data_IF_150755545629
#
_entry.id   IF_150755545629
#
_cell.length_a   1.000
_cell.length_b   1.000
_cell.length_c   1.000
_cell.angle_alpha   90.00
_cell.angle_beta   90.00
_cell.angle_gamma   90.00
#
_symmetry.space_group_name_H-M   'P 1'
#
loop_
_entity.id
_entity.type
_entity.pdbx_description
1 polymer ?
#
# COMPACT_ATOMS: atom_id res chain seq x y z
N UNK A 1 11.69 4.79 -10.51
CA UNK A 1 10.62 3.82 -9.78
C UNK A 1 10.19 3.61 -8.92
N UNK A 2 11.64 3.80 -7.78
CA UNK A 2 11.62 3.26 -6.65
C UNK A 2 10.94 4.03 -5.71
N UNK A 3 10.41 5.38 -6.05
CA UNK A 3 9.46 5.79 -4.43
C UNK A 3 8.18 5.15 -5.17
N UNK A 4 7.85 5.39 -6.48
CA UNK A 4 6.48 4.83 -6.81
C UNK A 4 5.77 3.53 -6.87
N UNK A 5 7.28 2.89 -6.90
CA UNK A 5 6.97 1.40 -6.64
C UNK A 5 6.96 1.32 -5.36
N UNK A 6 7.72 1.69 -4.73
CA UNK A 6 8.18 0.93 -3.15
C UNK A 6 6.10 1.72 -2.71
N UNK A 7 5.78 2.61 -3.24
CA UNK A 7 4.46 3.05 -2.32
C UNK A 7 3.27 2.03 -2.91
N UNK A 8 3.26 1.60 -4.12
CA UNK A 8 2.64 0.67 -4.50
C UNK A 8 2.89 -0.32 -3.91
N UNK A 9 3.54 -1.24 -3.88
CA UNK A 9 3.73 -2.27 -3.24
C UNK A 9 3.05 -2.57 -1.92
N UNK A 10 3.28 -1.57 -0.89
CA UNK A 10 2.99 -1.55 -0.48
C UNK A 10 1.87 -0.87 0.28
N UNK A 11 0.79 -0.84 -0.81
CA UNK A 11 -0.18 -0.41 -0.58
C UNK A 11 -0.93 -1.41 -1.03
N UNK A 12 -0.50 -2.53 -1.95
CA UNK A 12 -1.41 -3.59 -2.66
C UNK A 12 -1.05 -4.39 -1.45
N UNK A 13 -0.04 -4.61 -0.60
CA UNK A 13 0.26 -5.62 0.10
C UNK A 13 -0.98 -5.60 1.35
N UNK A 14 -0.79 -4.24 1.98
CA UNK A 14 -1.65 -3.78 3.05
C UNK A 14 -3.33 -4.15 2.24
N UNK A 15 -3.27 -4.06 1.44
CA UNK A 15 -4.66 -3.86 1.18
C UNK A 15 -5.22 -5.40 0.91
N UNK A 16 -4.41 -6.69 0.58
CA UNK A 16 -3.98 -7.95 1.04
C UNK A 16 -4.53 -8.51 2.36
N UNK A 17 -4.10 -7.65 3.34
CA UNK A 17 -3.73 -7.62 4.95
C UNK A 17 -2.69 -8.54 4.77
N UNK A 18 -1.77 -8.81 4.18
CA UNK A 18 -0.57 -9.49 4.69
C UNK A 18 1.10 -9.01 4.90
N UNK A 19 1.34 -9.16 5.68
CA UNK A 19 3.07 -8.64 6.40
C UNK A 19 3.99 -8.90 5.25
N UNK A 20 4.75 -7.58 5.52
CA UNK A 20 6.34 -8.06 4.90
C UNK A 20 7.04 -9.34 4.83
N UNK A 21 6.72 -10.69 6.14
CA UNK A 21 7.18 -11.43 6.09
C UNK A 21 6.61 -12.68 4.75
N UNK A 22 5.28 -12.40 5.12
CA UNK A 22 4.05 -13.12 4.63
C UNK A 22 4.49 -13.22 2.94
N UNK A 23 4.55 -11.87 2.37
CA UNK A 23 4.60 -11.69 1.22
C UNK A 23 6.23 -12.19 0.74
N UNK A 24 7.34 -11.89 1.53
CA UNK A 24 8.25 -12.22 1.44
C UNK A 24 8.57 -14.04 0.75
N UNK A 25 7.63 -14.75 1.90
CA UNK A 25 7.70 -15.90 1.66
C UNK A 25 6.55 -16.77 0.38
N UNK A 26 6.13 -15.65 0.21
CA UNK A 26 4.78 -16.08 -1.18
C UNK A 26 5.93 -15.77 -2.46
N UNK A 27 6.62 -15.12 -2.13
CA UNK A 27 7.63 -14.65 -3.83
C UNK A 27 8.81 -15.41 -3.20
N UNK A 28 9.18 -15.87 -2.35
CA UNK A 28 10.44 -16.59 -2.48
C UNK A 28 12.03 -15.86 -1.91
N UNK A 29 11.37 -14.94 -0.94
CA UNK A 29 12.68 -14.09 -0.89
C UNK A 29 12.45 -13.65 0.70
N UNK A 30 13.02 -12.77 1.39
CA UNK A 30 13.45 -12.60 2.80
C UNK A 30 12.61 -11.31 2.82
N UNK A 31 12.19 -11.08 4.12
CA UNK A 31 11.42 -9.83 4.91
C UNK A 31 12.28 -8.63 4.34
N UNK A 32 13.74 -8.82 4.37
CA UNK A 32 14.63 -7.65 4.35
C UNK A 32 14.65 -6.93 2.91
N UNK A 33 14.22 -7.82 2.23
CA UNK A 33 14.20 -7.26 0.59
C UNK A 33 12.87 -6.60 0.64
N UNK A 34 11.73 -7.25 0.85
CA UNK A 34 10.68 -6.72 0.56
C UNK A 34 10.39 -5.19 1.95
N UNK A 35 11.49 -5.19 2.82
CA UNK A 35 11.27 -3.42 3.52
C UNK A 35 12.21 -2.55 2.90
N UNK A 36 13.23 -3.41 2.46
CA UNK A 36 14.13 -2.29 1.30
C UNK A 36 13.39 -2.14 0.10
N UNK A 37 12.34 -3.08 -0.68
CA UNK A 37 11.57 -2.46 -1.60
C UNK A 37 10.76 -0.98 -0.92
N UNK A 38 9.76 -1.80 0.31
CA UNK A 38 9.07 -0.34 0.27
C UNK A 38 9.17 0.78 0.96
N UNK A 39 10.68 0.65 1.06
CA UNK A 39 11.25 1.94 1.66
C UNK A 39 12.30 2.89 0.76
N UNK A 40 12.22 2.60 -0.50
CA UNK A 40 12.61 2.74 -1.78
C UNK A 40 14.16 2.87 -1.72
N UNK A 41 14.90 2.00 -0.88
CA UNK A 41 16.39 1.97 -0.84
C UNK A 41 16.72 0.64 -2.23
N UNK A 42 15.87 -0.49 -2.76
CA UNK A 42 16.45 -1.07 -3.74
C UNK A 42 14.95 -1.67 -4.60
N UNK A 43 15.56 -1.90 -5.81
CA UNK A 43 14.87 -2.07 -7.52
C UNK A 43 14.78 -3.74 -7.21
N UNK A 44 12.92 -4.14 -7.12
CA UNK A 44 13.27 -5.79 -7.45
C UNK A 44 14.05 -5.90 -9.06
N UNK A 45 14.68 -7.57 -9.19
CA UNK A 45 15.11 -7.62 -9.95
C UNK A 45 13.61 -8.14 -11.57
N UNK A 46 13.92 -8.32 -12.35
CA UNK A 46 12.80 -8.73 -13.49
C UNK A 46 11.60 -9.59 -12.91
N UNK A 47 12.60 -10.48 -12.70
CA UNK A 47 12.05 -12.17 -12.12
C UNK A 47 11.29 -11.73 -10.72
N UNK A 48 11.89 -10.92 -9.55
CA UNK A 48 11.34 -10.72 -8.42
C UNK A 48 9.97 -9.67 -8.74
N UNK A 49 9.80 -8.60 -9.79
CA UNK A 49 8.93 -8.00 -9.93
C UNK A 49 7.82 -9.06 -10.56
N UNK A 50 7.79 -9.71 -11.22
CA UNK A 50 6.71 -11.08 -12.40
C UNK A 50 6.70 -11.66 -10.90
N UNK A 51 7.16 -12.20 -10.10
CA UNK A 51 6.85 -12.59 -8.73
C UNK A 51 5.49 -11.81 -7.95
N UNK A 52 6.14 -10.79 -7.69
CA UNK A 52 5.49 -9.47 -6.70
C UNK A 52 3.77 -9.49 -7.46
N UNK A 53 3.76 -9.02 -8.84
CA UNK A 53 2.66 -9.34 -9.58
C UNK A 53 1.52 -9.93 -9.41
N UNK A 54 2.56 -11.56 -9.29
CA UNK A 54 1.49 -12.91 -9.13
C UNK A 54 0.89 -12.81 -8.37
N UNK A 55 1.43 -12.48 -7.28
CA UNK A 55 1.19 -12.52 -5.49
C UNK A 55 0.28 -11.93 -5.08
N UNK A 56 0.19 -10.61 -5.68
CA UNK A 56 -0.62 -9.63 -5.32
C UNK A 56 -1.51 -9.08 -6.40
N UNK A 57 -1.64 -9.94 -6.93
CA UNK A 57 -2.75 -9.85 -8.25
C UNK A 57 -2.62 -8.82 -9.11
N UNK A 58 -1.96 -7.94 -9.60
CA UNK A 58 -1.64 -7.03 -10.46
C UNK A 58 -0.68 -7.11 -10.99
N UNK A 59 -0.68 -6.41 -12.35
CA UNK A 59 0.25 -6.05 -13.28
C UNK A 59 1.15 -5.23 -13.05
N UNK A 60 2.26 -5.14 -13.83
CA UNK A 60 3.78 -4.55 -13.70
C UNK A 60 3.53 -3.11 -13.75
N UNK A 61 1.87 -2.86 -14.71
CA UNK A 61 1.99 -1.31 -14.57
C UNK A 61 1.31 -0.49 -13.46
N UNK A 62 0.71 -1.44 -12.89
CA UNK A 62 0.37 -0.72 -11.34
C UNK A 62 0.65 -1.41 -10.28
N UNK A 63 1.78 -1.80 -10.32
CA UNK A 63 2.97 -1.70 -9.27
C UNK A 63 4.44 -0.14 -9.79
N UNK A 64 4.21 -0.02 -10.67
CA UNK A 64 5.27 1.20 -11.53
C UNK A 64 5.09 2.29 -11.47
N UNK A 65 3.75 2.32 -12.20
CA UNK A 65 3.21 4.08 -12.15
C UNK A 65 2.35 4.23 -11.52
N UNK A 66 2.51 5.59 -11.27
CA UNK A 66 1.71 6.42 -10.19
C UNK A 66 0.10 5.87 -10.22
N UNK A 67 -0.61 5.66 -9.59
CA UNK A 67 -1.73 5.10 -8.85
C UNK A 67 -2.78 6.36 -8.34
N UNK A 68 -4.16 6.20 -8.95
CA UNK A 68 -4.98 7.41 -7.75
C UNK A 68 -5.83 6.26 -6.94
N UNK A 69 -5.64 5.77 -5.67
CA UNK A 69 -6.01 4.96 -4.72
C UNK A 69 -7.17 5.56 -3.91
N UNK A 70 -8.22 6.87 -4.45
CA UNK A 70 -9.09 7.74 -3.78
C UNK A 70 -8.08 8.05 -2.46
N UNK A 71 -6.73 8.20 -2.52
CA UNK A 71 -6.17 8.74 -1.40
C UNK A 71 -5.28 9.72 -1.89
N UNK A 72 -5.14 10.96 -1.35
CA UNK A 72 -4.09 12.08 -1.96
C UNK A 72 -2.21 11.13 -1.43
N UNK A 73 -1.84 11.40 -2.23
CA UNK A 73 -0.43 10.75 -2.63
C UNK A 73 0.31 11.43 -0.92
N UNK A 74 0.19 12.41 -0.93
CA UNK A 74 1.01 12.70 0.60
C UNK A 74 0.78 12.21 1.67
N UNK A 75 -0.44 12.13 1.60
CA UNK A 75 -1.00 10.97 2.83
C UNK A 75 -0.38 9.59 2.92
N UNK A 76 -0.18 9.13 1.79
CA UNK A 76 0.08 7.45 1.94
C UNK A 76 1.52 6.98 2.28
N UNK A 77 2.11 8.69 1.81
CA UNK A 77 3.40 8.55 2.41
C UNK A 77 4.10 8.49 3.62
N UNK A 78 2.93 9.62 4.75
CA UNK A 78 3.08 9.41 5.83
C UNK A 78 2.26 8.63 7.15
N UNK A 79 1.48 7.58 6.51
CA UNK A 79 0.92 6.70 6.99
C UNK A 79 1.40 5.72 7.84
N UNK A 80 1.21 5.87 8.93
CA UNK A 80 1.96 5.05 10.13
C UNK A 80 1.29 3.51 9.69
N UNK A 81 1.59 2.84 10.89
CA UNK A 81 1.13 1.04 10.59
C UNK A 81 -0.54 1.16 10.80
N UNK A 82 -0.72 1.94 12.36
CA UNK A 82 -1.78 2.14 12.95
C UNK A 82 -3.32 2.83 11.85
N UNK A 83 -2.55 3.85 10.96
CA UNK A 83 -3.25 4.56 9.82
C UNK A 83 -3.16 3.71 8.56
N UNK A 84 -2.39 2.75 8.22
CA UNK A 84 -2.92 1.94 7.10
C UNK A 84 -3.66 0.80 7.91
N UNK A 85 -4.01 0.14 9.23
CA UNK A 85 -5.07 -0.91 9.52
C UNK A 85 -6.43 0.29 8.93
N UNK A 86 -6.48 1.13 9.44
CA UNK A 86 -7.54 2.15 9.96
C UNK A 86 -8.35 2.26 7.86
N UNK A 87 -7.33 2.49 7.48
CA UNK A 87 -7.47 2.64 5.82
C UNK A 87 -7.65 1.14 5.29
N UNK A 88 -7.29 0.14 5.68
CA UNK A 88 -7.66 -1.10 5.07
C UNK A 88 -9.03 -1.33 5.72
N UNK A 89 -9.09 -0.81 6.45
CA UNK A 89 -10.57 -1.36 7.23
C UNK A 89 -11.72 -0.70 6.61
N UNK A 90 -11.63 0.74 6.46
CA UNK A 90 -12.46 1.34 5.30
C UNK A 90 -12.44 0.99 4.06
N UNK A 91 -11.45 0.62 3.40
CA UNK A 91 -11.87 -0.08 2.38
C UNK A 91 -12.54 -0.96 2.32
N UNK A 92 -12.91 -1.87 3.15
CA UNK A 92 -13.03 -3.62 3.30
C UNK A 92 -14.93 -2.85 4.06
N UNK A 93 -15.28 -1.89 3.91
CA UNK A 93 -16.53 -1.47 4.53
C UNK A 93 -17.56 -1.26 3.40
N UNK A 94 -18.69 -1.54 4.11
CA UNK A 94 -19.49 -1.19 3.04
C UNK A 94 -19.31 0.72 2.65
N UNK A 95 -20.55 0.65 1.46
CA UNK A 95 -20.91 2.45 1.07
C UNK A 95 -20.97 3.04 2.17
N UNK A 96 -22.05 2.47 2.87
CA UNK A 96 -22.94 3.74 4.01
C UNK A 96 -22.09 3.90 5.52
N UNK A 97 -21.64 2.77 5.90
CA UNK A 97 -20.23 2.66 6.81
C UNK A 97 -19.03 3.55 6.05
N UNK A 98 -18.61 3.59 4.82
CA UNK A 98 -17.44 4.21 4.50
C UNK A 98 -18.54 6.00 4.52
N UNK A 99 -18.93 6.12 4.25
CA UNK A 99 -19.69 7.52 4.28
C UNK A 99 -19.93 7.81 5.38
N UNK A 100 -20.29 7.18 6.36
CA UNK A 100 -20.00 7.95 7.91
C UNK A 100 -18.81 8.28 8.57
N UNK A 101 -17.96 7.16 8.14
CA UNK A 101 -16.85 6.99 8.22
C UNK A 101 -15.99 8.64 7.63
N UNK A 102 -16.42 9.03 6.48
CA UNK A 102 -15.89 9.76 6.21
C UNK A 102 -16.60 11.41 6.29
N UNK A 103 -17.50 11.31 7.02
CA UNK A 103 -18.52 12.46 6.91
C UNK A 103 -17.84 12.88 9.13
N UNK A 104 -17.33 11.79 9.68
CA UNK A 104 -16.66 11.83 10.93
C UNK A 104 -15.17 12.22 11.06
N UNK A 105 -14.85 11.84 9.91
CA UNK A 105 -13.14 12.46 9.52
C UNK A 105 -13.57 13.68 9.59
N UNK A 106 -14.61 14.30 8.46
CA UNK A 106 -14.13 15.87 7.78
C UNK A 106 -14.98 16.22 9.03
N UNK A 107 -15.18 16.29 10.26
CA UNK A 107 -16.46 17.24 11.00
C UNK A 107 -14.89 17.18 12.04
N UNK A 108 -13.80 16.46 12.25
CA UNK A 108 -12.59 16.43 13.64
C UNK A 108 -11.64 16.69 12.77
N UNK A 109 -11.45 16.88 11.98
CA UNK A 109 -9.99 17.08 11.19
C UNK A 109 -9.56 18.26 11.78
N UNK A 110 -8.22 17.84 12.08
CA UNK A 110 -7.28 19.53 12.30
C UNK A 110 -7.69 20.41 11.14
N UNK A 111 -7.28 21.65 11.67
CA UNK A 111 -6.99 22.85 10.73
C UNK A 111 -6.00 22.86 10.23
N UNK A 112 -5.54 22.35 9.20
CA UNK A 112 -4.04 22.58 8.59
C UNK A 112 -4.32 23.94 7.76
N UNK A 113 -3.37 24.12 7.98
CA UNK A 113 -2.85 25.34 7.53
C UNK A 113 -1.23 25.60 6.20
#
# INVERSE_FOLDING_TARGET
>A
MSKVFAQNLKFYRRNLGITQEELAQRVGTNRNAIANYEQGRAEPSFQALCALCRELGVDADQLITEQDFGIPYIYMRQVTDDEAALLDAYRKADEVYQGVALDILRQHKKVVK
#
